data_IF_485282717215
#
_entry.id   IF_485282717215
#
_cell.length_a   1.000
_cell.length_b   1.000
_cell.length_c   1.000
_cell.angle_alpha   90.00
_cell.angle_beta   90.00
_cell.angle_gamma   90.00
#
_symmetry.space_group_name_H-M   'P 1'
#
loop_
_entity.id
_entity.type
_entity.pdbx_description
1 polymer ?
#
# COMPACT_ATOMS: atom_id res chain seq x y z
N UNK A 1 13.92 9.15 -37.35
CA UNK A 1 12.69 8.31 -37.38
C UNK A 1 13.50 6.72 -36.87
N UNK A 2 13.46 6.79 -35.57
CA UNK A 2 14.80 6.26 -34.39
C UNK A 2 13.76 6.06 -32.92
N UNK A 3 13.28 6.90 -32.87
CA UNK A 3 12.88 7.88 -31.15
C UNK A 3 11.32 6.85 -31.22
N UNK A 4 10.77 6.26 -31.63
CA UNK A 4 9.25 6.35 -32.04
C UNK A 4 8.98 4.66 -31.45
N UNK A 5 9.90 3.95 -31.45
CA UNK A 5 9.55 2.41 -30.68
C UNK A 5 9.68 1.86 -29.74
N UNK A 6 9.67 2.80 -28.50
CA UNK A 6 9.35 2.74 -27.46
C UNK A 6 8.32 2.59 -26.76
N UNK A 7 7.48 2.81 -27.29
CA UNK A 7 6.19 3.04 -26.87
C UNK A 7 5.06 1.26 -26.94
N UNK A 8 5.43 1.05 -25.57
CA UNK A 8 4.18 -0.12 -25.17
C UNK A 8 5.35 -1.48 -25.16
N UNK A 9 6.45 -1.39 -24.17
CA UNK A 9 7.01 -2.91 -24.06
C UNK A 9 6.57 -3.16 -23.00
N UNK A 10 5.98 -4.31 -22.63
CA UNK A 10 5.80 -4.97 -21.28
C UNK A 10 6.93 -5.16 -20.52
N UNK A 11 7.42 -4.79 -19.16
CA UNK A 11 8.31 -4.59 -18.39
C UNK A 11 9.11 -5.78 -18.68
N UNK A 12 8.25 -7.02 -19.04
CA UNK A 12 9.53 -8.69 -19.36
C UNK A 12 9.96 -8.73 -20.51
N UNK A 13 9.17 -7.65 -21.71
CA UNK A 13 10.33 -7.71 -22.81
C UNK A 13 11.52 -6.87 -22.72
N UNK A 14 11.08 -5.62 -22.13
CA UNK A 14 12.19 -4.64 -21.80
C UNK A 14 13.46 -5.67 -21.18
N UNK A 15 13.32 -6.18 -20.02
CA UNK A 15 14.24 -6.96 -19.18
C UNK A 15 14.91 -7.86 -19.81
N UNK A 16 13.99 -8.48 -20.99
CA UNK A 16 14.73 -9.42 -21.55
C UNK A 16 15.52 -8.82 -22.67
N UNK A 17 15.65 -7.58 -22.67
CA UNK A 17 16.22 -6.90 -24.03
C UNK A 17 17.26 -6.73 -23.22
N UNK A 18 17.80 -6.28 -22.15
CA UNK A 18 19.16 -5.62 -21.45
C UNK A 18 20.36 -6.49 -21.64
N UNK A 19 20.09 -7.96 -22.01
CA UNK A 19 21.21 -8.77 -22.68
C UNK A 19 22.30 -8.89 -21.46
N UNK A 20 23.81 -9.17 -21.60
CA UNK A 20 24.56 -9.74 -20.33
C UNK A 20 25.02 -7.93 -19.88
N UNK A 21 25.09 -6.97 -20.43
CA UNK A 21 26.16 -5.35 -19.78
C UNK A 21 25.46 -4.60 -20.40
N UNK A 22 24.18 -4.19 -20.07
CA UNK A 22 23.28 -3.11 -19.94
C UNK A 22 24.00 -1.88 -19.90
N UNK A 23 23.70 -0.60 -20.44
CA UNK A 23 24.37 0.43 -19.64
C UNK A 23 22.93 1.13 -18.64
N UNK A 24 23.50 2.16 -17.51
CA UNK A 24 22.40 2.31 -16.56
C UNK A 24 21.76 3.09 -16.73
N UNK A 25 21.71 3.46 -18.51
CA UNK A 25 20.55 4.49 -19.05
C UNK A 25 19.44 3.22 -19.38
N UNK A 26 19.57 1.80 -19.99
CA UNK A 26 18.78 0.53 -20.12
C UNK A 26 18.07 -0.07 -19.00
N UNK A 27 19.01 -0.26 -18.37
CA UNK A 27 18.75 -0.64 -16.69
C UNK A 27 17.31 0.50 -15.97
N UNK A 28 18.04 2.01 -16.12
CA UNK A 28 17.10 2.83 -15.54
C UNK A 28 15.70 3.22 -16.50
N UNK A 29 15.67 2.75 -17.58
CA UNK A 29 14.82 2.52 -18.25
C UNK A 29 13.68 1.15 -18.04
N UNK A 30 14.40 -0.10 -18.12
CA UNK A 30 13.81 -1.28 -18.04
C UNK A 30 13.01 -0.93 -16.02
N UNK A 31 13.47 -0.04 -15.18
CA UNK A 31 13.19 0.21 -14.10
C UNK A 31 12.14 1.13 -14.05
N UNK A 32 11.96 1.94 -14.77
CA UNK A 32 10.68 3.21 -14.92
C UNK A 32 9.31 2.34 -15.47
N UNK A 33 9.55 1.31 -16.41
CA UNK A 33 8.99 0.88 -17.65
C UNK A 33 8.03 -0.23 -16.49
N UNK A 34 8.73 -1.05 -15.43
CA UNK A 34 8.56 -1.57 -14.35
C UNK A 34 7.61 -0.70 -13.44
N UNK A 35 8.35 0.22 -12.71
CA UNK A 35 7.17 1.09 -12.16
C UNK A 35 5.74 1.24 -13.03
N UNK A 36 5.86 1.97 -14.01
CA UNK A 36 4.52 2.60 -14.94
C UNK A 36 3.52 1.05 -14.74
N UNK A 37 4.06 -0.29 -15.31
CA UNK A 37 3.43 -1.21 -15.32
C UNK A 37 2.86 -1.89 -13.78
N UNK A 38 3.72 -1.54 -12.92
CA UNK A 38 3.23 -2.24 -11.31
C UNK A 38 1.78 -1.22 -11.14
N UNK A 39 1.79 -0.13 -11.22
CA UNK A 39 1.25 1.15 -11.64
C UNK A 39 -0.22 0.62 -12.18
N UNK A 40 0.24 0.34 -13.70
CA UNK A 40 -1.27 0.03 -14.29
C UNK A 40 -2.18 -1.78 -13.51
N UNK A 41 -1.60 -2.41 -13.08
CA UNK A 41 -1.50 -3.28 -12.55
C UNK A 41 -2.34 -3.00 -11.36
N UNK A 42 -2.07 -2.28 -10.44
CA UNK A 42 -2.85 -1.85 -9.19
C UNK A 42 -4.02 -0.75 -9.64
N UNK A 43 -3.76 -0.06 -9.96
CA UNK A 43 -5.23 0.32 -10.87
C UNK A 43 -6.17 -0.53 -11.26
N UNK A 44 -6.14 -1.63 -12.34
CA UNK A 44 -6.64 -2.82 -12.66
C UNK A 44 -7.29 -3.35 -11.49
N UNK A 45 -6.36 -3.61 -10.53
CA UNK A 45 -6.79 -4.45 -9.12
C UNK A 45 -7.87 -3.22 -8.19
N UNK A 46 -7.58 -2.12 -7.95
CA UNK A 46 -8.15 -1.45 -7.40
C UNK A 46 -9.62 -0.98 -7.71
N UNK A 47 -9.66 -1.22 -9.16
CA UNK A 47 -10.76 -0.77 -10.25
C UNK A 47 -12.15 -2.24 -10.65
N UNK A 48 -11.11 -3.22 -9.85
CA UNK A 48 -11.73 -4.60 -10.24
C UNK A 48 -13.19 -4.76 -9.52
N UNK A 49 -14.03 -5.69 -10.24
CA UNK A 49 -15.49 -5.77 -9.55
C UNK A 49 -16.12 -7.27 -9.07
N UNK A 50 -17.27 -7.54 -8.49
CA UNK A 50 -17.77 -8.44 -8.73
C UNK A 50 -17.83 -9.45 -9.65
N UNK A 51 -17.65 -8.35 -11.24
CA UNK A 51 -18.34 -9.16 -12.50
C UNK A 51 -16.70 -8.97 -12.77
N UNK A 52 -15.92 -8.51 -12.29
CA UNK A 52 -14.99 -9.26 -13.09
C UNK A 52 -13.77 -10.53 -12.05
N UNK A 53 -14.67 -10.90 -11.25
CA UNK A 53 -14.21 -11.94 -10.19
C UNK A 53 -14.08 -13.09 -10.95
N UNK A 54 -14.57 -14.01 -11.55
CA UNK A 54 -14.82 -15.02 -12.14
C UNK A 54 -13.37 -15.60 -12.72
N UNK A 55 -13.27 -13.99 -14.05
CA UNK A 55 -11.68 -13.67 -14.74
C UNK A 55 -10.98 -12.83 -14.47
N UNK A 56 -11.27 -11.78 -14.09
CA UNK A 56 -10.62 -10.44 -14.50
C UNK A 56 -9.60 -10.73 -13.07
N UNK A 57 -9.64 -10.72 -11.69
CA UNK A 57 -9.09 -10.82 -10.59
C UNK A 57 -7.64 -11.43 -10.76
N UNK A 58 -8.03 -12.66 -11.55
CA UNK A 58 -7.31 -13.92 -11.83
C UNK A 58 -6.09 -13.61 -12.71
N UNK A 59 -6.60 -13.03 -13.87
CA UNK A 59 -5.61 -12.54 -14.85
C UNK A 59 -4.67 -11.20 -14.25
N UNK A 60 -5.14 -10.44 -13.60
CA UNK A 60 -4.88 -9.43 -12.47
C UNK A 60 -3.23 -10.16 -12.04
N UNK A 61 -3.96 -10.75 -10.89
CA UNK A 61 -2.74 -12.03 -9.96
C UNK A 61 -1.70 -12.45 -11.08
N UNK A 62 -2.08 -13.16 -12.56
CA UNK A 62 -1.23 -13.76 -13.22
C UNK A 62 -0.14 -12.78 -13.79
N UNK A 63 -0.52 -11.33 -14.23
CA UNK A 63 0.22 -10.27 -14.41
C UNK A 63 1.14 -10.06 -13.96
N UNK A 64 0.51 -9.08 -12.68
CA UNK A 64 1.77 -9.39 -11.26
C UNK A 64 2.97 -10.33 -11.12
N UNK A 65 2.45 -11.74 -11.39
CA UNK A 65 3.02 -13.18 -11.32
C UNK A 65 3.98 -12.36 -12.25
N UNK A 66 3.51 -12.22 -13.86
CA UNK A 66 4.88 -12.67 -14.69
C UNK A 66 5.73 -10.68 -14.12
N UNK A 67 5.02 -9.98 -13.94
CA UNK A 67 5.94 -8.69 -13.75
C UNK A 67 6.81 -9.71 -12.25
N UNK A 68 6.53 -9.65 -11.26
CA UNK A 68 7.81 -10.40 -10.68
C UNK A 68 8.60 -11.04 -11.07
N UNK A 69 8.42 -12.12 -12.12
CA UNK A 69 8.83 -12.94 -13.01
C UNK A 69 9.95 -11.92 -13.72
N UNK A 70 10.06 -10.89 -14.53
CA UNK A 70 10.33 -9.77 -14.99
C UNK A 70 11.60 -9.34 -14.11
N UNK A 71 11.02 -8.52 -13.14
CA UNK A 71 11.97 -7.96 -11.97
C UNK A 71 13.05 -9.47 -11.73
N UNK A 72 12.66 -10.32 -11.15
CA UNK A 72 13.76 -11.56 -10.55
C UNK A 72 14.82 -12.01 -12.35
N UNK A 73 14.14 -11.66 -13.15
CA UNK A 73 15.35 -12.35 -14.50
C UNK A 73 16.09 -11.04 -14.44
N UNK A 74 15.95 -9.28 -14.27
CA UNK A 74 16.43 -8.33 -13.79
C UNK A 74 17.50 -8.50 -12.67
N UNK A 75 16.83 -9.12 -12.38
CA UNK A 75 17.72 -8.69 -10.28
C UNK A 75 18.84 -8.13 -10.11
N UNK A 76 19.82 -9.05 -11.03
CA UNK A 76 21.15 -8.06 -10.55
C UNK A 76 21.93 -7.04 -11.99
N UNK A 77 20.92 -6.75 -12.45
CA UNK A 77 21.21 -5.49 -13.37
C UNK A 77 20.77 -4.43 -12.62
N UNK A 78 19.40 -4.53 -11.63
CA UNK A 78 18.80 -3.41 -10.84
C UNK A 78 19.62 -3.40 -9.61
N UNK A 79 19.81 -4.06 -8.68
CA UNK A 79 20.62 -3.83 -7.87
C UNK A 79 22.15 -3.46 -8.24
N UNK A 80 22.84 -4.06 -9.26
CA UNK A 80 23.93 -3.11 -9.75
C UNK A 80 23.98 -1.56 -9.77
N UNK A 81 22.64 -1.41 -9.71
CA UNK A 81 22.16 0.15 -10.08
C UNK A 81 21.65 0.94 -8.61
N UNK A 82 20.89 0.15 -8.05
CA UNK A 82 20.76 -0.05 -6.50
C UNK A 82 19.51 0.78 -5.99
N UNK A 83 18.78 0.05 -7.89
CA UNK A 83 16.95 0.09 -7.68
C UNK A 83 16.50 -1.47 -7.06
N UNK A 84 17.27 -1.79 -6.71
CA UNK A 84 16.10 -3.46 -6.60
C UNK A 84 15.45 -3.35 -5.59
N UNK A 85 15.90 -2.68 -4.59
CA UNK A 85 14.72 -2.76 -3.14
C UNK A 85 13.62 -1.67 -3.57
N UNK A 86 13.60 -0.74 -4.20
CA UNK A 86 12.35 0.30 -4.72
C UNK A 86 11.29 -1.18 -5.27
N UNK A 87 11.34 -1.91 -6.25
CA UNK A 87 11.14 -3.00 -7.28
C UNK A 87 10.45 -3.83 -6.23
N UNK A 88 11.44 -4.31 -5.21
CA UNK A 88 10.70 -5.19 -4.24
C UNK A 88 9.97 -4.35 -3.29
N UNK A 89 10.13 -3.38 -2.85
CA UNK A 89 8.79 -2.80 -1.99
C UNK A 89 7.51 -2.68 -3.31
N UNK A 90 7.85 -1.83 -4.42
CA UNK A 90 6.84 -1.58 -4.98
C UNK A 90 6.03 -3.41 -5.65
N UNK A 91 6.55 -4.42 -5.98
CA UNK A 91 5.68 -5.97 -5.93
C UNK A 91 5.00 -5.98 -4.28
N UNK A 92 5.57 -5.78 -3.37
CA UNK A 92 4.76 -6.30 -2.17
C UNK A 92 3.71 -5.36 -1.74
N UNK A 93 3.89 -4.10 -2.25
CA UNK A 93 2.37 -3.59 -2.20
C UNK A 93 1.73 -3.62 -3.16
N UNK A 94 1.81 -4.02 -4.75
CA UNK A 94 0.79 -4.54 -5.37
C UNK A 94 0.91 -5.80 -4.82
N UNK A 95 1.25 -6.57 -4.53
CA UNK A 95 0.65 -8.12 -4.20
C UNK A 95 -0.32 -7.67 -2.95
N UNK A 96 -0.15 -7.15 -1.80
CA UNK A 96 -1.20 -6.79 -0.62
C UNK A 96 -2.28 -6.32 -1.37
N UNK A 97 -2.22 -5.52 -2.12
CA UNK A 97 -3.65 -4.68 -2.52
C UNK A 97 -4.42 -5.62 -3.61
N UNK A 98 -3.67 -6.48 -4.30
CA UNK A 98 -4.39 -7.75 -5.08
C UNK A 98 -5.06 -8.85 -3.64
N UNK A 99 -4.67 -9.46 -3.59
CA UNK A 99 -4.74 -9.97 -2.75
C UNK A 99 -6.00 -9.65 -1.57
N UNK A 100 -6.05 -8.30 -0.88
CA UNK A 100 -7.31 -8.06 -0.45
C UNK A 100 -8.11 -7.65 -1.33
N UNK A 101 -7.70 -7.20 -2.57
CA UNK A 101 -9.28 -7.13 -3.46
C UNK A 101 -9.58 -8.29 -3.64
N UNK A 102 -9.27 -9.64 -4.06
CA UNK A 102 -9.65 -10.44 -4.27
C UNK A 102 -10.13 -11.96 -3.20
N UNK A 103 -9.98 -11.05 -2.21
CA UNK A 103 -10.29 -11.97 -1.13
C UNK A 103 -12.08 -10.77 -1.19
N UNK A 104 -11.94 -9.71 -0.99
CA UNK A 104 -13.68 -8.93 -0.97
C UNK A 104 -14.70 -9.14 -2.42
N UNK A 105 -13.79 -9.45 -3.68
CA UNK A 105 -14.43 -10.20 -4.86
C UNK A 105 -15.37 -11.71 -4.21
N UNK A 106 -14.14 -12.35 -3.72
CA UNK A 106 -15.22 -13.46 -3.01
C UNK A 106 -15.79 -13.82 -2.26
N UNK A 107 -16.39 -12.97 -1.12
CA UNK A 107 -17.44 -12.06 -0.31
C UNK A 107 -18.38 -11.62 -1.43
N UNK A 108 -18.14 -10.68 -1.72
CA UNK A 108 -19.25 -10.32 -2.87
C UNK A 108 -20.15 -11.07 -3.88
N UNK A 109 -19.05 -12.38 -4.18
CA UNK A 109 -19.83 -12.95 -4.91
C UNK A 109 -20.64 -14.42 -4.55
N UNK A 110 -19.99 -14.50 -3.23
CA UNK A 110 -20.93 -15.81 -2.76
C UNK A 110 -22.00 -14.88 -1.53
N UNK A 111 -22.73 -13.98 -1.98
CA UNK A 111 -24.06 -13.09 -1.18
C UNK A 111 -23.84 -13.54 0.37
N UNK A 112 -22.65 -13.61 0.96
CA UNK A 112 -22.54 -13.42 2.23
C UNK A 112 -21.96 -11.65 2.49
N UNK A 113 -23.58 -11.12 1.94
CA UNK A 113 -24.01 -10.05 2.78
C UNK A 113 -23.72 -9.59 4.29
N UNK A 114 -22.79 -9.40 5.13
CA UNK A 114 -23.23 -8.34 5.88
C UNK A 114 -23.92 -7.21 5.00
N UNK A 115 -24.97 -6.56 5.33
CA UNK A 115 -26.32 -6.06 4.88
C UNK A 115 -25.54 -4.01 5.09
N UNK A 116 -24.67 -4.09 4.59
CA UNK A 116 -24.01 -2.97 4.19
C UNK A 116 -23.85 -2.40 2.76
N UNK A 117 -24.39 -2.28 2.43
CA UNK A 117 -24.46 -1.68 0.75
C UNK A 117 -22.86 -0.50 1.21
N UNK A 118 -21.52 -0.71 1.07
CA UNK A 118 -20.54 0.28 1.55
C UNK A 118 -20.49 1.43 0.80
N UNK A 119 -21.04 1.41 -0.83
CA UNK A 119 -21.06 2.12 -1.35
C UNK A 119 -22.29 2.98 -1.32
N UNK A 120 -23.22 2.45 -0.74
CA UNK A 120 -24.62 3.25 -1.49
C UNK A 120 -25.93 3.08 -0.07
N UNK A 121 -25.40 3.24 1.79
CA UNK A 121 -26.24 3.82 2.30
C UNK A 121 -25.31 4.77 3.54
N UNK A 122 -25.60 6.37 3.76
CA UNK A 122 -25.36 6.50 4.30
C UNK A 122 -23.86 7.54 4.82
N UNK A 123 -22.95 7.51 4.04
CA UNK A 123 -21.98 8.68 3.70
C UNK A 123 -22.36 10.26 4.24
N UNK A 124 -23.63 10.87 4.44
CA UNK A 124 -24.30 12.27 4.20
C UNK A 124 -23.54 13.09 5.52
N UNK A 125 -23.14 11.74 6.49
CA UNK A 125 -23.06 12.39 7.89
C UNK A 125 -21.89 12.13 8.50
N UNK A 126 -21.15 11.70 7.77
CA UNK A 126 -19.42 11.40 8.34
C UNK A 126 -18.48 11.51 7.20
N UNK A 127 -18.78 11.96 5.85
CA UNK A 127 -17.61 12.52 5.01
C UNK A 127 -17.06 13.47 5.33
N UNK A 128 -16.78 14.24 5.97
CA UNK A 128 -15.94 15.76 6.34
C UNK A 128 -14.45 15.44 6.56
N UNK A 129 -13.82 14.43 7.24
CA UNK A 129 -13.14 14.39 7.85
C UNK A 129 -11.88 13.11 6.75
N UNK A 130 -12.45 12.03 6.20
CA UNK A 130 -11.42 11.06 5.05
C UNK A 130 -11.51 11.29 3.68
N UNK A 131 -12.34 12.24 3.12
CA UNK A 131 -11.93 12.78 1.60
C UNK A 131 -10.66 13.38 1.89
N UNK A 132 -10.24 14.19 2.91
CA UNK A 132 -8.64 15.25 2.25
C UNK A 132 -7.30 14.17 2.53
N UNK A 133 -7.28 12.58 2.74
CA UNK A 133 -6.27 11.74 2.39
C UNK A 133 -6.02 11.36 1.14
N UNK A 134 -6.53 10.55 0.86
CA UNK A 134 -6.32 10.09 -0.59
C UNK A 134 -5.96 10.78 -2.13
N UNK A 135 -6.77 12.05 -1.80
CA UNK A 135 -7.09 13.25 -2.29
C UNK A 135 -5.52 14.22 -2.16
N UNK A 136 -4.79 14.01 -0.83
CA UNK A 136 -3.59 14.93 -1.02
C UNK A 136 -2.61 14.06 -1.72
N UNK A 137 -2.31 13.04 -1.72
CA UNK A 137 -1.44 12.31 -2.50
C UNK A 137 -1.38 12.09 -4.03
N UNK A 138 -3.20 12.50 -4.96
CA UNK A 138 -3.56 12.76 -5.65
C UNK A 138 -3.47 14.12 -6.08
N UNK A 139 -3.30 15.11 -5.06
CA UNK A 139 -3.39 16.03 -5.60
C UNK A 139 -1.63 16.74 -5.70
N UNK A 140 -0.98 15.75 -4.91
CA UNK A 140 0.57 15.57 -5.44
C UNK A 140 0.75 16.04 -6.98
N UNK A 141 0.80 17.47 -7.67
CA UNK A 141 1.21 17.50 -8.85
C UNK A 141 2.45 16.53 -9.28
N UNK A 142 2.54 16.50 -11.01
CA UNK A 142 3.46 15.69 -11.78
C UNK A 142 5.25 16.28 -10.99
N UNK A 143 5.47 16.94 -10.41
CA UNK A 143 6.46 17.30 -10.03
C UNK A 143 6.49 17.96 -8.61
N UNK A 144 5.86 17.42 -7.19
CA UNK A 144 5.63 18.00 -6.13
C UNK A 144 7.39 18.37 -5.66
N UNK A 145 7.24 19.35 -4.78
CA UNK A 145 8.59 19.69 -4.33
C UNK A 145 8.87 18.75 -2.88
N UNK A 146 9.99 18.15 -2.37
CA UNK A 146 10.28 18.05 -1.67
C UNK A 146 9.43 18.13 -0.10
N UNK A 147 9.48 19.14 -0.41
CA UNK A 147 8.47 19.83 1.22
C UNK A 147 7.00 19.16 1.18
N UNK A 148 6.22 19.29 -0.28
CA UNK A 148 4.94 18.67 -0.78
C UNK A 148 4.93 17.38 -0.27
N UNK A 149 5.18 16.34 -0.74
CA UNK A 149 5.97 15.03 -0.25
C UNK A 149 6.07 14.32 0.82
N UNK A 150 6.86 15.22 1.71
CA UNK A 150 7.12 15.10 2.98
C UNK A 150 6.22 15.73 3.90
N UNK A 151 5.22 17.00 4.06
CA UNK A 151 3.80 17.21 4.55
C UNK A 151 2.99 16.08 3.99
N UNK A 152 2.80 15.60 3.29
CA UNK A 152 2.07 14.09 3.01
C UNK A 152 2.09 12.88 3.50
N UNK A 153 3.25 12.49 3.33
CA UNK A 153 4.22 11.56 4.73
C UNK A 153 3.61 12.15 6.44
N UNK A 154 3.79 12.96 6.74
CA UNK A 154 3.37 13.32 7.98
C UNK A 154 2.32 13.41 8.22
N UNK A 155 1.18 13.68 7.22
CA UNK A 155 -0.18 13.55 7.17
C UNK A 155 -1.19 12.61 7.62
N UNK A 156 0.25 11.21 6.81
CA UNK A 156 -0.03 9.91 6.80
C UNK A 156 0.31 9.55 8.13
N UNK A 157 1.28 9.72 8.81
CA UNK A 157 1.54 9.37 9.71
C UNK A 157 0.48 10.16 11.06
N UNK A 158 -0.21 10.75 11.05
CA UNK A 158 -1.01 11.02 11.88
C UNK A 158 -2.42 10.83 12.06
N UNK A 159 -2.82 10.41 10.79
CA UNK A 159 -3.42 9.63 10.28
C UNK A 159 -3.77 8.04 11.16
N UNK A 160 -2.41 7.70 10.10
CA UNK A 160 -1.86 5.77 10.93
C UNK A 160 -2.47 5.93 12.42
N UNK A 161 -1.57 7.18 13.33
CA UNK A 161 -2.33 7.65 15.16
C UNK A 161 -3.77 7.15 14.92
N UNK A 162 -4.13 8.04 14.74
CA UNK A 162 -5.49 8.59 14.79
C UNK A 162 -6.56 7.02 14.47
N UNK A 163 -6.37 6.28 12.97
CA UNK A 163 -6.77 4.99 13.12
C UNK A 163 -6.55 4.34 13.61
N UNK A 164 -5.00 4.04 14.88
CA UNK A 164 -4.77 3.07 15.57
C UNK A 164 -5.82 3.32 16.99
N UNK A 165 -5.83 5.07 17.05
CA UNK A 165 -6.60 5.33 18.50
C UNK A 165 -8.05 4.80 18.56
N UNK A 166 -8.51 4.99 17.51
CA UNK A 166 -10.05 5.16 17.17
C UNK A 166 -10.15 3.63 17.04
N UNK A 167 -9.15 3.12 16.44
CA UNK A 167 -9.76 1.33 16.28
C UNK A 167 -9.23 0.75 17.49
N UNK A 168 -8.55 1.41 18.54
CA UNK A 168 -8.06 0.60 20.00
C UNK A 168 -9.55 0.84 21.05
N UNK A 169 -10.18 2.19 20.64
CA UNK A 169 -11.19 2.32 21.50
C UNK A 169 -12.06 0.97 20.86
N UNK A 170 -12.43 0.73 19.59
CA UNK A 170 -13.74 0.11 19.36
C UNK A 170 -14.03 -1.14 19.91
N UNK A 171 -15.14 -1.51 20.32
CA UNK A 171 -15.50 -3.01 20.63
C UNK A 171 -16.08 -3.74 19.33
N UNK A 172 -16.76 -3.23 18.81
CA UNK A 172 -17.12 -3.22 17.81
C UNK A 172 -16.31 -4.12 16.18
N UNK A 173 -17.34 -5.36 15.98
CA UNK A 173 -16.24 -6.04 14.48
C UNK A 173 -16.92 -5.28 13.22
N UNK A 174 -17.65 -4.51 12.98
CA UNK A 174 -18.47 -3.73 11.80
C UNK A 174 -17.40 -2.62 11.53
N UNK A 175 -16.62 -2.26 12.03
CA UNK A 175 -16.00 -0.63 11.91
C UNK A 175 -14.69 -1.32 11.59
N UNK A 176 -13.96 -2.32 11.70
CA UNK A 176 -12.61 -3.16 11.48
C UNK A 176 -12.42 -3.17 9.69
N UNK A 177 -13.63 -3.54 9.23
CA UNK A 177 -13.58 -3.18 7.70
C UNK A 177 -12.81 -1.86 6.77
N UNK A 178 -13.57 -1.10 7.41
CA UNK A 178 -13.79 0.13 6.96
C UNK A 178 -11.91 0.88 7.51
N UNK A 179 -11.47 0.45 8.54
CA UNK A 179 -10.04 1.13 8.61
C UNK A 179 -9.26 -0.11 7.79
N UNK A 180 -9.48 -1.12 7.72
CA UNK A 180 -8.51 -2.00 6.35
C UNK A 180 -8.88 -1.30 5.21
N UNK A 181 -10.33 -0.85 4.73
CA UNK A 181 -10.51 -0.29 3.57
C UNK A 181 -9.59 1.17 3.19
N UNK A 182 -9.64 1.54 4.15
CA UNK A 182 -8.49 2.97 3.95
C UNK A 182 -6.91 2.73 3.86
N UNK A 183 -6.93 1.93 4.68
CA UNK A 183 -5.63 1.14 4.68
C UNK A 183 -4.75 0.63 3.13
N UNK A 184 -6.09 0.29 2.01
CA UNK A 184 -5.81 -0.04 0.85
C UNK A 184 -6.24 1.08 -0.04
N UNK A 185 -6.70 2.04 0.27
CA UNK A 185 -6.63 3.02 -0.31
C UNK A 185 -5.19 3.56 -0.38
N UNK A 186 -4.75 3.71 0.94
CA UNK A 186 -3.28 4.62 0.78
C UNK A 186 -2.31 4.28 0.82
N UNK A 187 -2.23 2.39 0.60
CA UNK A 187 -1.23 1.87 -0.60
C UNK A 187 -1.71 2.32 -2.02
N UNK A 188 -2.63 2.02 -2.69
CA UNK A 188 -3.18 2.38 -4.12
C UNK A 188 -2.33 4.08 -4.10
N UNK A 189 -2.57 4.85 -3.47
CA UNK A 189 -2.27 6.12 -3.61
C UNK A 189 -0.75 6.35 -3.58
N UNK A 190 0.20 5.52 -2.87
CA UNK A 190 1.55 5.34 -2.65
C UNK A 190 2.09 5.10 -4.09
N UNK A 191 1.38 3.77 -4.60
CA UNK A 191 2.16 2.94 -6.04
C UNK A 191 1.75 3.89 -6.96
N UNK A 192 0.60 4.83 -6.71
CA UNK A 192 0.14 5.80 -7.86
C UNK A 192 1.53 7.06 -8.03
N UNK A 193 1.56 7.56 -6.72
CA UNK A 193 2.51 7.98 -6.63
C UNK A 193 4.34 8.01 -6.22
N UNK A 194 4.51 6.48 -6.74
CA UNK A 194 5.83 5.62 -5.80
C UNK A 194 7.13 6.27 -5.89
N UNK A 195 6.99 6.93 -7.39
CA UNK A 195 8.48 7.76 -7.95
C UNK A 195 8.30 9.08 -6.87
N UNK A 196 7.34 9.17 -6.53
CA UNK A 196 7.83 10.84 -5.89
C UNK A 196 8.13 10.31 -4.31
N UNK A 197 7.54 9.34 -3.65
CA UNK A 197 8.16 8.71 -2.92
C UNK A 197 9.92 8.01 -2.59
N UNK A 198 10.30 7.50 -3.47
CA UNK A 198 11.43 7.43 -4.37
C UNK A 198 12.53 8.05 -4.59
N UNK A 199 11.92 9.42 -5.20
CA UNK A 199 12.69 10.64 -5.40
C UNK A 199 12.86 11.56 -4.13
N UNK A 200 12.46 11.41 -2.63
CA UNK A 200 12.51 11.76 -1.54
C UNK A 200 13.31 10.64 -0.49
N UNK A 201 13.43 9.73 -1.00
CA UNK A 201 13.82 8.51 -0.18
C UNK A 201 12.71 7.81 1.01
N UNK A 202 11.58 8.12 0.81
CA UNK A 202 10.37 7.76 1.39
C UNK A 202 9.85 6.55 1.21
N UNK A 203 9.99 5.43 0.34
CA UNK A 203 9.12 4.61 -0.16
C UNK A 203 9.37 3.71 0.92
N UNK A 204 10.44 2.96 1.71
CA UNK A 204 10.69 2.28 2.64
C UNK A 204 10.08 2.58 4.12
N UNK A 205 10.12 3.76 4.69
CA UNK A 205 9.04 4.39 5.24
C UNK A 205 7.62 4.53 5.17
N UNK A 206 7.37 5.00 4.10
CA UNK A 206 5.76 4.24 3.99
C UNK A 206 5.59 2.90 3.78
N UNK A 207 5.86 2.53 3.16
CA UNK A 207 6.11 0.77 2.95
C UNK A 207 5.91 0.04 4.65
N UNK A 208 7.02 0.54 5.21
CA UNK A 208 6.93 0.25 7.20
C UNK A 208 5.44 1.02 7.31
N UNK A 209 5.05 1.98 7.53
CA UNK A 209 4.00 2.63 7.86
C UNK A 209 2.21 1.63 7.58
N UNK A 210 2.40 1.33 6.48
CA UNK A 210 1.21 0.48 6.14
C UNK A 210 1.34 -0.71 6.75
N UNK A 211 2.74 -1.47 6.75
CA UNK A 211 3.13 -2.97 7.70
C UNK A 211 2.66 -3.13 8.61
N UNK A 212 2.73 -2.18 9.16
CA UNK A 212 2.58 -1.82 11.11
C UNK A 212 1.06 -1.48 11.23
N UNK A 213 0.54 -0.44 10.26
CA UNK A 213 -0.31 -0.04 10.45
C UNK A 213 -1.63 -1.43 10.70
N UNK A 214 -1.56 -2.21 8.91
CA UNK A 214 -2.56 -3.05 8.70
C UNK A 214 -1.78 -4.58 9.81
N UNK A 215 -0.24 -4.56 10.38
CA UNK A 215 -0.57 -5.66 11.28
C UNK A 215 -1.32 -5.52 12.80
N UNK A 216 -1.28 -4.21 12.93
CA UNK A 216 -2.05 -3.63 14.17
C UNK A 216 -3.21 -3.66 13.96
N UNK A 217 -4.08 -3.50 12.99
CA UNK A 217 -5.54 -3.49 12.53
C UNK A 217 -5.87 -4.94 12.74
N UNK A 218 -5.46 -6.23 11.91
CA UNK A 218 -5.35 -7.62 11.68
C UNK A 218 -4.86 -8.21 13.24
N UNK A 219 -3.65 -7.47 14.39
CA UNK A 219 -4.02 -8.43 15.04
C UNK A 219 -5.21 -8.28 16.69
N UNK A 220 -6.22 -7.12 16.16
CA UNK A 220 -7.02 -6.96 17.12
C UNK A 220 -8.40 -7.45 16.40
N UNK A 221 -8.27 -7.74 15.26
CA UNK A 221 -9.46 -8.78 14.62
C UNK A 221 -9.43 -9.87 15.32
N UNK A 222 -8.47 -10.54 15.38
CA UNK A 222 -7.69 -12.07 15.96
C UNK A 222 -8.25 -12.23 17.45
N UNK A 223 -8.37 -10.52 18.21
CA UNK A 223 -8.78 -10.78 19.68
C UNK A 223 -10.03 -10.44 19.48
N UNK A 224 -10.67 -10.00 19.09
CA UNK A 224 -12.69 -9.39 18.43
C UNK A 224 -13.08 -10.82 18.39
N UNK A 225 -13.20 -11.45 17.32
CA UNK A 225 -13.50 -12.54 16.64
C UNK A 225 -12.74 -13.73 17.68
N UNK A 226 -12.17 -13.98 18.39
CA UNK A 226 -12.08 -14.87 18.77
C UNK A 226 -11.87 -14.75 20.64
N UNK A 227 -12.84 -13.80 21.22
CA UNK A 227 -12.90 -13.25 22.49
C UNK A 227 -13.94 -13.54 23.21
N UNK A 228 -14.93 -13.61 22.92
CA UNK A 228 -16.36 -14.23 22.92
C UNK A 228 -16.57 -15.15 23.96
N UNK A 229 -15.66 -16.31 24.58
CA UNK A 229 -15.54 -16.57 25.78
C UNK A 229 -15.02 -16.89 26.71
N UNK A 230 -15.80 -16.07 27.95
CA UNK A 230 -14.98 -16.05 29.17
C UNK A 230 -14.32 -14.87 29.04
N UNK A 231 -14.71 -13.59 29.54
CA UNK A 231 -13.72 -12.28 30.03
C UNK A 231 -13.37 -12.58 30.85
N UNK A 232 -13.95 -13.11 32.36
CA UNK A 232 -13.37 -12.88 33.60
C UNK A 232 -12.27 -13.74 33.90
N UNK A 233 -11.44 -14.30 32.81
CA UNK A 233 -10.14 -15.33 32.95
C UNK A 233 -9.51 -15.51 31.64
N UNK A 234 -9.11 -13.91 31.46
CA UNK A 234 -8.08 -14.12 30.48
C UNK A 234 -6.67 -14.15 30.74
N UNK A 235 -6.41 -15.11 30.05
CA UNK A 235 -4.95 -15.57 30.02
C UNK A 235 -3.76 -14.44 29.65
N UNK A 236 -2.35 -15.38 29.87
CA UNK A 236 -0.74 -14.11 30.07
C UNK A 236 -1.15 -13.96 28.06
N UNK A 237 -1.58 -14.53 27.60
CA UNK A 237 -1.60 -14.60 26.03
C UNK A 237 -2.34 -12.60 25.64
N UNK A 238 -3.59 -12.28 26.36
CA UNK A 238 -4.31 -11.08 25.84
C UNK A 238 -3.30 -9.60 26.18
N UNK A 239 -2.18 -10.08 27.60
CA UNK A 239 -1.07 -8.55 28.21
C UNK A 239 -0.09 -8.94 26.69
N UNK A 240 0.02 -10.28 26.23
CA UNK A 240 1.80 -9.65 25.18
C UNK A 240 0.63 -9.46 23.66
N UNK A 241 -0.71 -9.23 23.46
CA UNK A 241 -1.24 -8.82 22.67
C UNK A 241 -1.12 -6.96 22.75
N UNK A 242 -2.02 -6.73 23.86
CA UNK A 242 -1.43 -5.33 24.54
C UNK A 242 -0.04 -4.62 24.00
N UNK A 243 0.75 -5.57 24.60
CA UNK A 243 2.23 -4.97 24.12
C UNK A 243 2.75 -4.66 23.15
N UNK A 244 2.19 -5.72 22.37
CA UNK A 244 2.58 -5.47 20.67
C UNK A 244 1.68 -4.23 20.35
N UNK A 245 0.69 -4.52 20.36
CA UNK A 245 -0.14 -3.28 20.01
C UNK A 245 0.18 -1.37 20.45
N UNK A 246 1.15 -1.56 21.55
CA UNK A 246 1.35 -0.68 22.01
C UNK A 246 2.73 -0.20 21.48
N UNK A 247 3.40 -1.51 20.94
CA UNK A 247 4.76 -1.51 20.24
C UNK A 247 4.53 -0.90 19.03
N UNK A 248 4.06 -1.47 18.44
CA UNK A 248 3.66 -0.94 16.95
C UNK A 248 2.88 0.50 16.72
N UNK A 249 2.02 1.19 17.98
CA UNK A 249 2.12 2.47 17.83
C UNK A 249 2.98 3.48 18.15
N UNK A 250 3.96 2.87 19.29
CA UNK A 250 5.53 3.52 19.68
C UNK A 250 6.12 4.06 17.95
N UNK A 251 6.26 2.77 17.88
CA UNK A 251 6.57 2.24 16.36
C UNK A 251 6.72 3.66 15.38
N UNK A 252 5.21 3.93 14.75
CA UNK A 252 4.61 4.83 14.16
C UNK A 252 4.96 6.09 14.26
N UNK A 253 4.86 6.21 15.62
CA UNK A 253 5.14 7.51 16.70
C UNK A 253 6.34 8.28 16.23
N UNK A 254 7.44 6.66 16.31
CA UNK A 254 9.09 6.94 15.86
C UNK A 254 9.02 7.79 14.33
N UNK A 255 8.42 7.07 13.56
CA UNK A 255 8.83 7.26 12.15
C UNK A 255 8.08 8.67 11.69
N UNK A 256 7.28 9.20 12.36
CA UNK A 256 6.99 10.88 12.61
C UNK A 256 7.95 11.46 12.91
N UNK A 257 8.27 11.07 14.41
CA UNK A 257 9.06 12.10 14.86
C UNK A 257 10.45 12.41 14.07
N UNK A 258 11.13 11.00 13.78
CA UNK A 258 12.64 10.59 13.51
C UNK A 258 12.23 12.23 12.19
N UNK A 259 11.07 11.58 11.45
CA UNK A 259 10.88 12.57 10.00
C UNK A 259 10.99 14.04 10.50
N UNK A 260 10.03 14.52 11.47
CA UNK A 260 9.96 15.75 11.80
C UNK A 260 11.51 16.73 11.97
N UNK A 261 12.50 15.66 13.05
CA UNK A 261 13.22 16.42 13.35
C UNK A 261 14.72 16.83 12.20
N UNK A 262 14.58 15.29 11.05
CA UNK A 262 15.23 15.31 10.09
C UNK A 262 14.61 16.50 8.41
N UNK A 263 13.62 17.16 8.64
CA UNK A 263 13.15 18.46 8.12
C UNK A 263 13.34 19.71 8.77
N UNK A 264 13.22 19.77 10.17
CA UNK A 264 13.46 20.84 11.25
C UNK A 264 15.31 21.26 10.67
N UNK A 265 15.88 20.24 10.77
CA UNK A 265 17.70 20.23 10.93
C UNK A 265 17.79 20.74 9.33
N UNK A 266 17.34 20.13 8.34
CA UNK A 266 16.99 20.76 6.73
C UNK A 266 16.40 22.17 6.39
N UNK A 267 15.86 23.20 7.39
CA UNK A 267 16.23 24.40 7.40
C UNK A 267 16.51 25.46 7.79
N UNK A 268 17.87 24.85 8.22
CA UNK A 268 18.99 25.87 9.04
C UNK A 268 20.14 25.39 7.78
#
# INVERSE_FOLDING_TARGET
MEQEKLENKLFYSVVESLGYNPSKREVLHAYQTGINEAQAIADKGFNATCEDYSYGIKNILEENELWYQAFIKGYQHFANQGVNEDLSILFSNVMCLLHDRNDRLKSESNGVYSQDSWFGQDLRQKERRNVDFYQSILDLGNNPTKREVHNTFSSWCREADSMVDEFLQVDLQDQFSEYVHETVRWRHAFIMRYSHFVKYDLNKEVSNLFSKTLALLGSKKGIVCYGDRDSDNLPRKRRKNFDRETNYRREIMALGEKWRLQNEIAKE
#
